data_IF_417649178090
#
_entry.id   IF_417649178090
#
_cell.length_a   1.000
_cell.length_b   1.000
_cell.length_c   1.000
_cell.angle_alpha   90.00
_cell.angle_beta   90.00
_cell.angle_gamma   90.00
#
_symmetry.space_group_name_H-M   'P 1'
#
loop_
_entity.id
_entity.type
_entity.pdbx_description
1 polymer ?
#
# COMPACT_ATOMS: atom_id res chain seq x y z
N UNK A 1 8.40 2.18 -0.68
CA UNK A 1 7.62 2.87 -1.23
C UNK A 1 6.85 3.71 -0.09
N UNK A 2 7.33 3.59 1.25
CA UNK A 2 6.88 4.03 2.46
C UNK A 2 7.96 5.08 2.56
N UNK A 3 8.95 4.46 2.81
CA UNK A 3 9.66 5.80 3.02
C UNK A 3 10.56 6.69 2.24
N UNK A 4 10.01 6.22 0.57
CA UNK A 4 10.42 7.46 -0.21
C UNK A 4 9.33 8.12 -0.05
N UNK A 5 7.74 8.01 0.17
CA UNK A 5 6.72 9.23 0.41
C UNK A 5 6.80 10.00 1.27
N UNK A 6 7.50 9.42 2.65
CA UNK A 6 7.85 10.30 3.48
C UNK A 6 8.84 11.06 3.33
N UNK A 7 9.90 10.75 2.54
CA UNK A 7 11.33 11.32 2.09
C UNK A 7 10.58 12.47 1.18
N UNK A 8 10.29 12.20 0.22
CA UNK A 8 9.75 13.33 -0.21
C UNK A 8 8.72 14.46 0.23
N UNK A 9 7.85 13.68 0.81
CA UNK A 9 7.06 15.08 1.74
C UNK A 9 7.72 15.96 2.65
N UNK A 10 9.25 15.34 2.95
CA UNK A 10 9.98 16.28 4.08
C UNK A 10 10.44 16.92 3.43
N UNK A 11 10.97 17.26 2.41
CA UNK A 11 11.76 17.74 1.27
C UNK A 11 10.72 19.48 1.16
N UNK A 12 9.16 18.43 1.13
CA UNK A 12 8.33 19.84 1.06
C UNK A 12 7.97 20.60 2.02
N UNK A 13 8.99 20.51 3.28
CA UNK A 13 8.64 20.86 4.06
C UNK A 13 10.27 21.73 4.62
N UNK A 14 10.82 21.66 3.85
CA UNK A 14 12.11 22.30 4.28
C UNK A 14 13.36 22.17 4.67
N UNK A 15 13.04 20.14 4.97
CA UNK A 15 14.24 19.46 5.63
C UNK A 15 14.79 18.90 3.89
N UNK A 16 16.13 18.41 4.60
CA UNK A 16 16.94 17.57 3.74
C UNK A 16 17.40 16.23 4.70
N UNK A 17 16.44 15.45 3.86
CA UNK A 17 16.40 14.36 4.47
C UNK A 17 17.44 13.14 3.65
N UNK A 18 17.78 12.10 4.28
CA UNK A 18 19.02 10.73 3.92
C UNK A 18 18.13 9.98 3.52
N UNK A 19 17.85 9.03 2.64
CA UNK A 19 17.21 8.00 2.36
C UNK A 19 18.19 7.04 2.51
N UNK A 20 18.45 5.84 3.36
CA UNK A 20 18.94 4.90 3.30
C UNK A 20 18.16 3.36 2.72
N UNK A 21 18.76 2.97 2.19
CA UNK A 21 18.13 1.86 1.53
C UNK A 21 19.11 0.55 1.18
N UNK A 22 18.89 -1.32 1.95
CA UNK A 22 19.52 -1.76 2.37
C UNK A 22 19.59 -2.53 0.48
N UNK A 23 18.84 -2.47 -0.30
CA UNK A 23 19.47 -2.82 -2.15
C UNK A 23 18.12 -3.17 -2.65
N UNK A 24 18.17 -3.21 -3.52
CA UNK A 24 17.84 -4.10 -4.64
C UNK A 24 17.22 -4.85 -5.27
N UNK A 25 16.53 -5.42 -3.97
CA UNK A 25 15.67 -6.84 -4.11
C UNK A 25 14.33 -7.03 -5.06
N UNK A 26 14.69 -7.77 -5.92
CA UNK A 26 13.55 -7.72 -7.28
C UNK A 26 11.74 -8.41 -6.37
N UNK A 27 12.13 -8.93 -5.19
CA UNK A 27 10.43 -9.01 -4.73
C UNK A 27 10.04 -8.43 -3.52
N UNK A 28 10.75 -7.55 -3.38
CA UNK A 28 10.21 -6.87 -2.21
C UNK A 28 8.99 -6.23 -2.33
N UNK A 29 8.02 -5.91 -1.49
CA UNK A 29 6.95 -5.44 -1.21
C UNK A 29 6.69 -3.86 -2.02
N UNK A 30 7.60 -3.29 -2.02
CA UNK A 30 7.17 -2.21 -2.65
C UNK A 30 7.22 -2.38 -4.39
N UNK A 31 8.25 -3.03 -4.62
CA UNK A 31 8.22 -3.65 -6.22
C UNK A 31 7.47 -4.35 -6.81
N UNK A 32 6.92 -5.60 -6.11
CA UNK A 32 5.83 -6.94 -5.88
C UNK A 32 4.33 -6.28 -6.15
N UNK A 33 4.53 -4.68 -6.27
CA UNK A 33 2.76 -4.28 -5.18
C UNK A 33 2.31 -4.65 -6.67
N UNK A 34 0.52 -4.56 -6.55
CA UNK A 34 -0.26 -4.53 -7.47
C UNK A 34 -0.83 -3.84 -8.35
N UNK A 35 -0.50 -2.04 -7.03
CA UNK A 35 -0.78 -0.82 -7.30
C UNK A 35 -2.43 -0.46 -7.60
N UNK A 36 -2.69 -1.02 -6.81
CA UNK A 36 -4.13 -0.60 -6.18
C UNK A 36 -3.93 0.79 -5.48
N UNK A 37 -4.89 2.06 -5.85
CA UNK A 37 -5.35 2.87 -4.59
C UNK A 37 -6.89 2.17 -4.12
N UNK A 38 -6.74 1.55 -2.92
CA UNK A 38 -7.93 1.17 -2.39
C UNK A 38 -8.71 1.20 -0.98
N UNK A 39 -10.22 1.49 -0.76
CA UNK A 39 -10.76 2.12 0.34
C UNK A 39 -11.43 1.10 0.74
N UNK A 40 -12.49 0.53 -0.27
CA UNK A 40 -13.32 -0.28 0.00
C UNK A 40 -13.28 -1.57 0.77
N UNK A 41 -12.21 -1.95 0.95
CA UNK A 41 -12.14 -3.20 1.79
C UNK A 41 -10.96 -3.17 2.69
N UNK A 42 -10.66 -1.37 3.35
CA UNK A 42 -9.77 -1.32 4.27
C UNK A 42 -10.60 -0.40 5.64
N UNK A 43 -9.90 -1.25 6.65
CA UNK A 43 -10.30 -0.67 8.29
C UNK A 43 -12.10 -1.04 7.95
N UNK A 44 -12.03 -2.24 7.84
CA UNK A 44 -13.14 -2.91 8.50
C UNK A 44 -13.20 -2.86 9.63
N UNK A 45 -13.86 -3.23 10.95
CA UNK A 45 -13.64 -3.10 12.49
C UNK A 45 -12.48 -1.92 12.65
N UNK A 46 -12.04 -0.92 12.17
CA UNK A 46 -10.67 0.18 12.32
C UNK A 46 -11.10 1.52 11.89
N UNK A 47 -12.19 2.04 12.20
CA UNK A 47 -12.82 3.58 11.41
C UNK A 47 -11.59 4.45 11.21
N UNK A 48 -10.54 4.51 12.47
CA UNK A 48 -9.59 4.84 11.87
C UNK A 48 -8.85 5.08 10.53
N UNK A 49 -8.25 3.64 10.75
CA UNK A 49 -7.54 3.06 9.61
C UNK A 49 -8.68 3.32 7.98
N UNK A 50 -10.04 3.13 8.40
CA UNK A 50 -10.73 3.45 7.43
C UNK A 50 -10.53 4.95 6.71
N UNK A 51 -11.03 6.03 7.59
CA UNK A 51 -10.94 7.84 7.68
C UNK A 51 -9.57 7.85 6.76
N UNK A 52 -8.22 6.99 7.54
CA UNK A 52 -6.93 7.43 7.25
C UNK A 52 -6.35 6.98 5.80
N UNK A 53 -7.30 5.87 5.23
CA UNK A 53 -7.43 5.33 3.94
C UNK A 53 -7.78 6.01 3.02
N UNK A 54 -9.39 6.52 3.36
CA UNK A 54 -9.75 7.75 2.69
C UNK A 54 -9.67 8.98 2.26
N UNK A 55 -8.60 9.59 3.30
CA UNK A 55 -7.83 10.54 3.47
C UNK A 55 -6.73 10.39 2.39
N UNK A 56 -6.18 9.29 2.47
CA UNK A 56 -4.92 8.56 1.56
C UNK A 56 -5.57 9.07 -0.49
N UNK A 57 -6.35 8.42 -0.30
CA UNK A 57 -7.17 8.75 -1.79
C UNK A 57 -7.60 10.01 -2.30
N UNK A 58 -8.22 10.63 -1.21
CA UNK A 58 -8.35 11.88 -1.74
C UNK A 58 -6.54 12.93 -1.81
N UNK A 59 -5.61 12.79 -1.40
CA UNK A 59 -4.32 13.23 -1.63
C UNK A 59 -3.56 12.87 -2.85
N UNK A 60 -3.93 11.97 -3.37
CA UNK A 60 -3.58 10.76 -4.47
C UNK A 60 -3.44 12.03 -5.50
N UNK A 61 -4.81 12.76 -6.32
CA UNK A 61 -4.48 13.49 -7.64
C UNK A 61 -3.55 14.11 -7.35
N UNK A 62 -3.19 14.94 -5.99
CA UNK A 62 -2.42 16.31 -6.03
C UNK A 62 -0.92 15.34 -5.74
N UNK A 63 -0.72 14.62 -5.34
CA UNK A 63 0.56 14.03 -4.96
C UNK A 63 0.98 13.15 -6.70
N UNK A 64 0.01 12.88 -7.39
CA UNK A 64 0.56 12.79 -8.69
C UNK A 64 0.62 13.59 -9.51
N UNK A 65 0.09 14.63 -9.40
CA UNK A 65 -0.12 16.16 -10.24
C UNK A 65 1.66 16.87 -9.66
N UNK A 66 1.68 16.93 -8.45
CA UNK A 66 3.63 17.26 -8.15
C UNK A 66 4.28 16.52 -8.70
N UNK A 67 4.57 15.17 -8.46
CA UNK A 67 5.08 14.27 -9.32
C UNK A 67 5.05 14.48 -10.47
N UNK A 68 4.53 14.42 -11.27
CA UNK A 68 4.36 14.79 -12.87
C UNK A 68 5.12 16.13 -13.18
N UNK A 69 4.67 17.29 -12.33
CA UNK A 69 4.98 18.48 -12.30
C UNK A 69 6.88 18.43 -12.21
N UNK A 70 6.86 17.85 -11.66
CA UNK A 70 8.54 17.67 -10.72
C UNK A 70 9.69 16.64 -11.91
N UNK A 71 9.01 15.53 -12.05
CA UNK A 71 9.97 14.81 -12.77
C UNK A 71 9.43 14.71 -14.29
N UNK A 72 8.28 15.38 -14.90
CA UNK A 72 7.78 14.94 -16.14
C UNK A 72 7.25 13.10 -16.32
N UNK A 73 7.00 12.52 -15.07
CA UNK A 73 6.88 11.25 -14.95
C UNK A 73 5.32 11.33 -15.17
N UNK A 74 3.86 10.90 -15.79
CA UNK A 74 2.89 10.31 -15.32
C UNK A 74 3.19 8.97 -14.64
N UNK A 75 2.51 8.92 -13.86
CA UNK A 75 2.40 7.48 -12.40
C UNK A 75 1.57 6.71 -12.67
N UNK A 76 0.50 6.96 -13.94
CA UNK A 76 -0.58 6.70 -13.93
C UNK A 76 -1.84 6.11 -13.38
N UNK A 77 -2.10 7.53 -12.63
CA UNK A 77 -2.96 7.50 -11.35
C UNK A 77 -4.32 7.29 -12.66
N UNK A 78 -5.69 6.28 -12.06
CA UNK A 78 -6.70 6.43 -12.59
C UNK A 78 -7.50 6.02 -11.16
N UNK A 79 -8.35 7.36 -11.02
CA UNK A 79 -9.04 6.72 -9.58
C UNK A 79 -11.13 6.86 -10.38
N UNK A 80 -11.22 6.27 -11.63
CA UNK A 80 -12.65 5.79 -11.65
C UNK A 80 -13.83 5.29 -10.90
N UNK A 81 -13.28 4.81 -9.19
CA UNK A 81 -13.91 4.10 -8.56
C UNK A 81 -13.36 2.92 -8.93
N UNK A 82 -13.84 1.68 -8.15
CA UNK A 82 -13.34 0.21 -8.13
C UNK A 82 -14.31 -0.57 -7.72
N UNK A 83 -14.60 -2.00 -8.42
CA UNK A 83 -15.54 -2.78 -8.24
C UNK A 83 -15.05 -4.07 -7.51
N UNK A 84 -15.54 -4.66 -6.45
CA UNK A 84 -15.31 -6.22 -6.14
C UNK A 84 -16.16 -7.03 -6.53
N UNK A 85 -16.08 -7.84 -7.48
CA UNK A 85 -16.91 -8.70 -8.01
C UNK A 85 -17.17 -10.11 -7.04
N UNK A 86 -18.29 -10.40 -7.09
CA UNK A 86 -19.35 -11.67 -6.31
C UNK A 86 -19.27 -12.91 -7.27
N UNK A 87 -18.87 -13.98 -7.18
CA UNK A 87 -19.27 -15.40 -7.84
C UNK A 87 -20.19 -15.94 -7.15
N UNK A 88 -20.48 -15.96 -6.27
CA UNK A 88 -21.93 -16.50 -5.48
C UNK A 88 -22.73 -15.48 -4.28
N UNK A 89 -24.03 -15.60 -4.57
CA UNK A 89 -24.73 -14.79 -3.78
C UNK A 89 -24.39 -15.02 -2.13
N UNK A 90 -23.59 -16.04 -1.37
CA UNK A 90 -22.81 -15.56 -1.01
C UNK A 90 -22.15 -14.75 -0.38
N UNK A 91 -21.27 -15.16 -1.39
CA UNK A 91 -19.92 -13.68 -1.48
C UNK A 91 -20.77 -12.43 -1.34
N UNK A 92 -21.95 -12.38 -2.34
CA UNK A 92 -22.54 -11.32 -2.76
C UNK A 92 -22.96 -10.31 -1.19
N UNK A 93 -23.71 -11.75 -0.25
CA UNK A 93 -24.28 -11.12 0.94
C UNK A 93 -23.53 -10.33 2.21
N UNK A 94 -22.84 -11.61 2.25
CA UNK A 94 -20.94 -11.22 3.44
C UNK A 94 -20.51 -9.95 2.91
N UNK A 95 -20.55 -9.17 0.92
CA UNK A 95 -19.88 -7.97 0.85
C UNK A 95 -20.86 -6.97 1.36
N UNK A 96 -22.23 -7.22 1.25
CA UNK A 96 -23.25 -6.40 1.46
C UNK A 96 -23.18 -5.93 2.62
N UNK A 97 -22.98 -7.21 3.69
CA UNK A 97 -22.93 -6.84 5.15
C UNK A 97 -21.85 -6.18 5.34
N UNK A 98 -20.45 -6.35 5.12
CA UNK A 98 -19.04 -5.38 5.23
C UNK A 98 -19.39 -4.01 4.79
N UNK A 99 -20.06 -3.95 3.76
CA UNK A 99 -20.27 -2.66 3.23
C UNK A 99 -21.04 -1.50 4.11
N UNK A 100 -22.12 -2.16 4.34
CA UNK A 100 -23.14 -1.86 5.47
C UNK A 100 -22.63 -1.40 6.92
N UNK A 101 -21.76 -2.36 7.17
CA UNK A 101 -21.11 -1.90 8.67
C UNK A 101 -19.79 -1.11 8.54
N UNK A 102 -19.24 -1.13 7.14
CA UNK A 102 -18.05 0.50 6.99
C UNK A 102 -18.92 1.49 7.07
N UNK A 103 -20.22 1.47 6.56
CA UNK A 103 -20.72 2.80 6.42
C UNK A 103 -21.30 3.40 7.44
N UNK A 104 -21.47 2.74 8.34
CA UNK A 104 -21.98 2.57 9.88
C UNK A 104 -21.24 2.92 10.72
N UNK A 105 -19.69 2.32 10.53
CA UNK A 105 -18.68 2.57 11.18
C UNK A 105 -18.12 4.07 10.64
N UNK A 106 -18.01 4.48 9.50
CA UNK A 106 -17.41 5.71 9.12
C UNK A 106 -18.42 7.09 9.70
N UNK A 107 -19.39 6.84 10.33
CA UNK A 107 -20.30 7.67 10.71
C UNK A 107 -20.18 9.28 10.22
N UNK A 108 -20.10 10.37 10.44
CA UNK A 108 -20.47 11.78 9.96
C UNK A 108 -19.33 11.66 8.97
N UNK A 109 -18.68 11.05 8.80
CA UNK A 109 -17.21 11.34 7.57
C UNK A 109 -18.29 10.45 6.37
N UNK A 110 -18.63 9.72 6.39
CA UNK A 110 -19.31 9.02 5.48
C UNK A 110 -18.70 8.04 4.43
N UNK A 111 -19.23 7.02 4.25
CA UNK A 111 -18.76 6.21 3.01
C UNK A 111 -19.48 5.64 2.25
N UNK A 112 -19.45 6.26 0.82
CA UNK A 112 -20.41 5.74 -0.28
C UNK A 112 -19.92 4.56 -1.28
N UNK A 113 -20.89 3.98 -1.03
CA UNK A 113 -20.99 2.78 -1.74
C UNK A 113 -22.17 2.26 -2.13
N UNK A 114 -21.85 1.15 -3.55
CA UNK A 114 -23.26 0.78 -3.65
C UNK A 114 -23.18 -0.85 -4.09
N UNK A 115 -24.17 -1.34 -3.54
CA UNK A 115 -24.15 -2.87 -3.84
C UNK A 115 -25.29 -3.16 -5.43
N UNK A 116 -24.79 -3.37 -6.31
CA UNK A 116 -25.03 -3.67 -7.95
C UNK A 116 -25.04 -5.62 -8.00
N UNK A 117 -26.56 -5.77 -8.33
CA UNK A 117 -26.78 -7.41 -8.83
C UNK A 117 -26.12 -7.19 -10.19
N UNK A 118 -25.53 -8.34 -10.79
CA UNK A 118 -25.78 -8.51 -11.92
C UNK A 118 -26.68 -8.59 -13.10
N UNK A 119 -26.50 -7.59 -13.57
CA UNK A 119 -27.50 -6.81 -14.93
C UNK A 119 -26.92 -6.15 -15.78
N UNK A 120 -27.85 -5.14 -16.26
CA UNK A 120 -27.27 -4.04 -17.93
C UNK A 120 -26.00 -3.22 -16.84
N UNK A 121 -26.72 -2.96 -15.84
CA UNK A 121 -25.99 -1.82 -15.24
C UNK A 121 -24.32 -2.13 -15.26
N UNK A 122 -24.18 -3.43 -14.37
CA UNK A 122 -22.68 -4.35 -13.79
C UNK A 122 -22.32 -4.63 -15.43
N UNK A 123 -22.49 -4.64 -16.50
CA UNK A 123 -22.62 -5.35 -17.79
C UNK A 123 -21.57 -4.01 -18.50
N UNK A 124 -22.72 -2.76 -18.65
CA UNK A 124 -22.43 -1.42 -18.97
C UNK A 124 -20.84 -0.87 -18.12
N UNK A 125 -20.86 -0.59 -16.98
CA UNK A 125 -19.70 -0.48 -16.24
C UNK A 125 -18.75 -1.20 -16.89
N UNK A 126 -18.52 -2.92 -16.41
CA UNK A 126 -17.37 -3.76 -16.85
C UNK A 126 -17.81 -4.41 -18.16
N UNK A 127 -17.84 -4.45 -18.82
CA UNK A 127 -18.08 -5.13 -20.33
C UNK A 127 -17.35 -6.22 -20.52
N UNK A 128 -17.59 -7.29 -20.89
CA UNK A 128 -17.63 -8.86 -20.96
C UNK A 128 -16.98 -9.37 -19.50
N UNK A 129 -18.43 -9.18 -18.99
CA UNK A 129 -18.47 -9.98 -17.91
C UNK A 129 -18.97 -11.43 -17.73
N UNK A 130 -18.40 -12.23 -16.92
CA UNK A 130 -18.58 -13.67 -17.11
C UNK A 130 -19.91 -14.23 -16.53
N UNK A 131 -20.66 -14.94 -16.39
CA UNK A 131 -22.11 -15.72 -16.32
C UNK A 131 -22.07 -15.96 -15.21
N UNK A 132 -20.37 -16.29 -14.33
CA UNK A 132 -20.81 -16.66 -12.93
C UNK A 132 -20.59 -15.81 -11.93
N UNK A 133 -20.52 -14.22 -12.31
CA UNK A 133 -20.58 -12.79 -11.72
C UNK A 133 -22.14 -12.69 -10.97
N UNK A 134 -22.48 -12.80 -10.02
CA UNK A 134 -23.59 -12.39 -9.14
C UNK A 134 -24.07 -11.01 -9.13
N UNK A 135 -22.90 -10.33 -8.92
CA UNK A 135 -22.79 -9.17 -8.71
C UNK A 135 -21.51 -8.42 -8.06
N UNK A 136 -21.73 -7.20 -7.79
CA UNK A 136 -20.67 -6.66 -6.65
C UNK A 136 -20.50 -5.40 -6.07
N UNK A 137 -20.07 -4.76 -4.90
CA UNK A 137 -19.60 -3.84 -4.79
C UNK A 137 -18.84 -2.76 -5.55
N UNK A 138 -19.11 -1.96 -5.49
CA UNK A 138 -18.13 -0.34 -6.20
C UNK A 138 -18.54 0.77 -4.88
N UNK A 139 -17.31 1.51 -4.69
CA UNK A 139 -17.10 2.98 -4.32
C UNK A 139 -15.97 3.70 -5.25
N UNK A 140 -16.73 5.16 -5.26
CA UNK A 140 -15.45 6.02 -6.06
C UNK A 140 -14.69 6.69 -6.18
N UNK A 141 -14.26 6.00 -4.55
CA UNK A 141 -13.02 6.35 -4.34
C UNK A 141 -11.80 5.20 -4.38
N UNK A 142 -11.92 4.40 -4.98
CA UNK A 142 -10.87 3.28 -5.28
C UNK A 142 -10.58 3.46 -6.88
N UNK A 143 -9.21 2.88 -7.31
CA UNK A 143 -8.67 3.29 -8.32
C UNK A 143 -7.05 2.60 -8.48
N UNK A 144 -6.14 2.95 -9.29
CA UNK A 144 -4.95 2.42 -9.10
C UNK A 144 -3.65 3.36 -9.77
N UNK A 145 -2.56 2.94 -9.94
CA UNK A 145 -1.56 3.66 -10.22
C UNK A 145 -0.66 3.00 -10.41
N UNK A 146 0.54 2.71 -11.52
CA UNK A 146 1.40 1.91 -11.71
C UNK A 146 2.60 2.02 -10.50
N UNK A 147 3.17 1.17 -9.72
CA UNK A 147 3.57 0.92 -8.29
C UNK A 147 5.27 1.36 -8.69
N UNK A 148 5.98 0.82 -9.85
CA UNK A 148 7.25 1.21 -10.27
C UNK A 148 7.72 2.39 -10.60
N UNK A 149 6.24 3.28 -11.34
CA UNK A 149 6.68 4.34 -11.94
C UNK A 149 6.92 5.37 -10.85
N UNK A 150 5.50 4.96 -9.87
CA UNK A 150 5.35 5.59 -8.39
C UNK A 150 6.61 5.76 -7.56
N UNK A 151 7.52 5.11 -7.49
CA UNK A 151 8.37 4.31 -6.82
C UNK A 151 9.76 5.07 -7.12
N UNK A 152 9.83 5.28 -8.73
CA UNK A 152 10.79 5.87 -9.38
C UNK A 152 10.82 7.40 -9.49
N UNK A 153 9.31 7.99 -10.13
CA UNK A 153 9.03 9.54 -9.93
C UNK A 153 9.75 10.23 -8.31
N UNK A 154 9.16 9.30 -7.10
CA UNK A 154 8.96 9.31 -5.79
C UNK A 154 10.76 9.78 -5.57
N UNK A 155 11.46 8.65 -5.97
CA UNK A 155 12.86 8.71 -5.86
C UNK A 155 13.38 9.88 -6.36
N UNK A 156 13.38 10.27 -7.77
CA UNK A 156 13.69 11.30 -8.75
C UNK A 156 12.99 12.49 -8.09
N UNK A 157 11.99 13.01 -7.79
CA UNK A 157 11.70 14.07 -7.40
C UNK A 157 12.20 14.27 -6.04
N UNK A 158 12.13 13.35 -5.11
CA UNK A 158 13.61 13.74 -3.96
C UNK A 158 14.89 14.19 -4.29
N UNK A 159 15.09 13.56 -4.82
CA UNK A 159 16.72 13.93 -5.68
C UNK A 159 16.35 15.32 -5.45
N UNK A 160 15.97 15.20 -6.89
CA UNK A 160 16.02 17.25 -7.58
C UNK A 160 15.19 17.94 -6.49
N UNK A 161 14.70 17.90 -5.18
CA UNK A 161 14.51 18.53 -4.16
C UNK A 161 15.33 18.72 -3.01
N UNK A 162 16.91 18.19 -3.77
CA UNK A 162 18.17 17.84 -2.82
C UNK A 162 18.00 16.85 -1.42
N UNK A 163 17.27 15.65 -1.44
CA UNK A 163 17.35 14.94 -0.77
C UNK A 163 18.46 14.04 -1.25
N UNK A 164 18.99 13.10 -0.32
CA UNK A 164 20.31 12.30 -0.26
C UNK A 164 19.53 11.07 -0.39
N UNK A 165 19.43 10.26 -1.98
CA UNK A 165 19.08 8.78 -2.02
C UNK A 165 20.77 7.96 -1.88
N UNK A 166 20.71 6.75 -0.59
CA UNK A 166 21.86 6.26 -0.16
C UNK A 166 21.60 4.67 -0.96
N UNK A 167 21.74 3.68 -2.02
CA UNK A 167 21.35 2.84 -2.53
C UNK A 167 22.21 1.58 -1.69
N UNK A 168 22.09 0.39 -1.44
CA UNK A 168 22.68 -0.87 -0.88
C UNK A 168 23.48 -0.38 0.49
N UNK A 169 22.71 0.45 1.41
CA UNK A 169 23.46 0.95 2.69
C UNK A 169 22.07 0.30 3.88
N UNK A 170 22.36 -1.33 4.10
CA UNK A 170 21.89 -1.69 5.12
C UNK A 170 22.50 -1.20 6.65
N UNK A 171 21.00 -0.50 6.88
CA UNK A 171 22.20 -0.42 8.74
C UNK A 171 22.45 -1.39 9.27
N UNK A 172 23.71 -1.44 9.81
CA UNK A 172 24.60 -2.20 10.44
C UNK A 172 24.01 -2.32 12.25
N UNK A 173 24.37 -2.96 12.90
CA UNK A 173 24.29 -3.06 14.07
C UNK A 173 24.77 -1.43 15.06
N UNK A 174 25.97 -1.02 14.53
CA UNK A 174 26.43 0.23 15.08
C UNK A 174 25.32 1.33 15.18
N UNK A 175 24.69 1.38 16.27
CA UNK A 175 23.29 2.58 16.27
C UNK A 175 23.31 3.19 17.57
N UNK A 176 23.57 4.64 17.31
CA UNK A 176 23.70 5.32 18.52
C UNK A 176 21.70 6.05 18.31
N UNK A 177 21.57 5.96 19.78
CA UNK A 177 20.09 6.54 19.90
C UNK A 177 20.08 7.01 20.92
N UNK A 178 19.28 8.57 20.93
CA UNK A 178 19.21 9.27 22.15
C UNK A 178 18.20 10.63 21.67
N UNK A 179 17.73 11.23 22.52
CA UNK A 179 17.04 12.14 22.12
C UNK A 179 17.21 13.36 21.31
N UNK A 180 16.87 13.07 20.11
CA UNK A 180 17.20 14.28 18.99
C UNK A 180 18.68 13.81 18.52
N UNK A 181 19.44 12.74 19.07
CA UNK A 181 20.64 12.71 18.64
C UNK A 181 20.97 11.30 17.91
N UNK A 182 20.32 11.10 16.65
CA UNK A 182 20.55 9.50 16.17
C UNK A 182 21.79 9.44 14.99
N UNK A 183 22.73 8.32 15.15
CA UNK A 183 23.18 8.02 14.07
C UNK A 183 23.38 6.79 13.72
N UNK A 184 23.57 6.34 12.53
CA UNK A 184 23.75 4.59 12.28
C UNK A 184 24.64 4.77 11.50
N UNK A 185 25.38 3.52 10.97
CA UNK A 185 26.38 3.19 10.08
C UNK A 185 25.34 2.21 9.16
N UNK A 186 25.81 2.93 7.81
CA UNK A 186 25.18 1.93 6.98
C UNK A 186 25.76 1.83 6.08
N UNK A 187 25.93 0.66 5.24
CA UNK A 187 27.34 0.66 3.85
C UNK A 187 28.69 1.03 4.35
N UNK A 188 29.12 1.07 5.90
CA UNK A 188 30.43 1.19 5.97
C UNK A 188 30.89 3.31 5.98
N UNK A 189 29.25 3.68 6.43
CA UNK A 189 29.52 4.89 6.42
C UNK A 189 28.43 5.60 7.19
N UNK A 190 28.74 6.32 8.23
CA UNK A 190 28.07 6.92 9.63
C UNK A 190 27.27 8.66 8.92
N UNK A 191 25.71 8.23 9.56
CA UNK A 191 24.85 9.05 9.48
C UNK A 191 24.41 9.28 10.44
N UNK A 192 24.20 10.87 10.70
CA UNK A 192 23.67 11.55 12.02
C UNK A 192 22.71 12.60 11.73
N UNK A 193 21.58 12.23 12.53
CA UNK A 193 20.68 13.45 11.93
C UNK A 193 19.55 13.86 13.37
N UNK A 194 18.88 14.76 13.89
CA UNK A 194 17.76 15.01 15.17
C UNK A 194 16.56 14.13 14.85
N UNK A 195 16.38 13.04 13.86
CA UNK A 195 15.27 12.39 13.55
C UNK A 195 15.21 11.46 12.63
N UNK A 196 14.92 10.61 13.03
CA UNK A 196 15.15 8.87 12.60
C UNK A 196 13.58 8.81 11.91
N UNK A 197 13.01 8.09 11.38
CA UNK A 197 12.27 7.56 10.40
C UNK A 197 12.37 6.05 10.12
N UNK A 198 11.77 5.06 10.51
CA UNK A 198 11.84 3.93 10.52
C UNK A 198 10.78 3.28 9.29
N UNK A 199 11.48 3.35 8.05
CA UNK A 199 10.39 2.51 7.48
C UNK A 199 10.81 1.32 6.10
N UNK A 200 11.34 0.69 6.70
CA UNK A 200 12.43 -0.39 6.05
C UNK A 200 11.76 -1.89 6.23
N UNK A 201 9.92 -1.68 6.08
CA UNK A 201 8.90 -2.81 5.77
C UNK A 201 9.80 -3.56 7.07
N UNK A 202 9.90 -4.98 6.67
CA UNK A 202 9.62 -6.26 7.05
C UNK A 202 11.05 -6.06 8.12
N UNK A 203 12.13 -4.97 7.99
CA UNK A 203 12.99 -5.03 8.60
C UNK A 203 13.39 -3.92 10.00
N UNK A 204 11.98 -3.36 9.88
CA UNK A 204 11.32 -2.92 11.19
C UNK A 204 11.64 -3.48 12.52
N UNK A 205 10.54 -4.66 12.31
CA UNK A 205 11.02 -5.42 13.60
C UNK A 205 12.05 -5.57 14.11
N UNK A 206 13.61 -5.91 13.37
CA UNK A 206 14.97 -5.68 14.12
C UNK A 206 15.12 -4.57 14.39
N UNK A 207 15.21 -3.10 13.53
CA UNK A 207 15.22 -2.07 14.12
C UNK A 207 14.64 -1.26 15.32
N UNK A 208 13.42 -1.30 15.19
CA UNK A 208 12.24 -0.44 16.41
C UNK A 208 12.70 -0.63 17.65
N UNK A 209 13.22 -1.90 18.01
CA UNK A 209 13.42 -1.78 19.62
C UNK A 209 15.17 -0.88 19.65
N UNK A 210 15.66 -0.74 19.04
CA UNK A 210 16.86 0.64 19.04
C UNK A 210 16.44 1.65 19.10
N UNK A 211 15.42 1.82 18.60
CA UNK A 211 15.29 3.45 18.87
C UNK A 211 13.44 3.65 19.87
N UNK A 212 13.61 2.85 21.01
CA UNK A 212 12.20 2.50 21.87
C UNK A 212 10.82 3.06 21.19
N UNK A 213 10.89 1.62 20.01
CA UNK A 213 9.76 1.91 19.19
C UNK A 213 9.60 0.11 19.23
N UNK A 214 8.24 -0.41 18.77
CA UNK A 214 7.67 -1.86 18.67
C UNK A 214 6.86 -1.64 16.94
N UNK A 215 7.59 -2.74 16.42
CA UNK A 215 6.96 -2.88 14.98
C UNK A 215 6.96 -4.16 14.45
N UNK A 216 6.07 -5.02 15.18
CA UNK A 216 5.57 -6.29 15.60
C UNK A 216 4.42 -7.09 13.89
N UNK A 217 5.79 -6.65 12.65
CA UNK A 217 5.68 -6.84 11.80
C UNK A 217 6.17 -8.46 10.82
N UNK A 218 5.28 -9.41 10.50
CA UNK A 218 5.51 -10.54 9.62
C UNK A 218 5.54 -10.40 8.07
N UNK A 219 5.95 -11.30 7.66
CA UNK A 219 5.99 -11.34 6.16
C UNK A 219 4.69 -12.35 5.52
N UNK A 220 4.04 -11.76 4.96
CA UNK A 220 2.84 -12.77 3.78
C UNK A 220 3.19 -12.96 2.58
N UNK A 221 3.27 -13.77 1.85
CA UNK A 221 3.75 -13.70 0.04
C UNK A 221 1.96 -13.37 -0.16
N UNK A 222 2.28 -12.91 -1.44
CA UNK A 222 1.22 -12.68 -2.43
C UNK A 222 1.50 -13.18 -3.85
N UNK A 223 0.61 -13.45 -4.86
CA UNK A 223 1.28 -13.82 -5.79
C UNK A 223 0.60 -12.98 -7.17
N UNK A 224 1.64 -12.78 -8.27
CA UNK A 224 0.58 -11.45 -9.20
C UNK A 224 0.83 -12.22 -10.22
N UNK A 225 -0.31 -12.18 -11.14
CA UNK A 225 -0.21 -12.59 -12.78
C UNK A 225 0.08 -11.46 -13.49
N UNK A 226 0.95 -11.15 -15.00
CA UNK A 226 0.57 -10.41 -15.80
C UNK A 226 0.77 -10.72 -16.85
N UNK A 227 -0.36 -10.30 -17.97
CA UNK A 227 -0.75 -11.25 -19.20
C UNK A 227 0.15 -10.37 -20.43
N UNK A 228 0.62 -10.79 -21.21
CA UNK A 228 0.50 -9.91 -22.77
C UNK A 228 -0.39 -8.53 -22.84
N UNK A 229 -0.27 -7.81 -23.63
CA UNK A 229 -1.00 -6.71 -23.87
C UNK A 229 -2.06 -6.66 -24.65
N UNK A 230 -3.00 -5.88 -24.15
CA UNK A 230 -4.28 -6.35 -25.08
C UNK A 230 -5.34 -4.97 -25.08
N UNK A 231 -6.19 -4.58 -26.24
CA UNK A 231 -6.97 -3.09 -25.93
C UNK A 231 -7.31 -2.72 -24.97
N UNK A 232 -7.52 -1.50 -24.59
CA UNK A 232 -8.05 -1.25 -23.16
C UNK A 232 -9.53 -1.47 -23.01
N UNK A 233 -9.89 -2.38 -22.12
CA UNK A 233 -11.25 -3.13 -22.03
C UNK A 233 -11.52 -2.80 -20.69
N UNK A 234 -10.62 -2.89 -19.73
CA UNK A 234 -11.50 -2.60 -18.17
C UNK A 234 -11.33 -0.79 -18.02
N UNK A 235 -12.81 -0.28 -17.46
CA UNK A 235 -12.59 1.36 -17.56
C UNK A 235 -12.36 1.09 -15.98
N UNK A 236 -12.27 0.47 -15.43
CA UNK A 236 -12.03 0.42 -13.78
C UNK A 236 -10.94 -0.72 -13.53
N UNK A 237 -10.33 -0.43 -12.10
CA UNK A 237 -10.04 -1.83 -11.60
C UNK A 237 -11.02 -2.29 -10.78
N UNK A 238 -10.70 -4.13 -10.38
CA UNK A 238 -11.59 -4.86 -9.97
C UNK A 238 -10.33 -5.12 -9.09
N UNK A 239 -11.03 -6.07 -7.60
CA UNK A 239 -9.96 -5.87 -6.50
C UNK A 239 -8.57 -6.82 -6.96
N UNK A 240 -8.88 -7.44 -7.55
CA UNK A 240 -7.74 -8.99 -8.35
C UNK A 240 -7.87 -8.72 -9.62
N UNK A 241 -8.12 -7.76 -10.46
CA UNK A 241 -7.90 -7.77 -11.73
C UNK A 241 -7.61 -6.26 -12.24
N UNK A 242 -6.88 -5.66 -13.03
CA UNK A 242 -6.72 -4.30 -12.87
C UNK A 242 -6.11 -4.40 -14.39
N UNK A 243 -6.40 -3.21 -15.45
CA UNK A 243 -5.17 -3.43 -16.37
C UNK A 243 -4.38 -2.16 -16.23
N UNK A 244 -3.14 -2.15 -17.08
CA UNK A 244 -2.04 -1.31 -16.66
C UNK A 244 -2.51 -0.48 -17.61
N UNK A 245 -1.76 0.75 -18.00
CA UNK A 245 -1.63 1.90 -18.35
C UNK A 245 -0.62 1.22 -20.09
N UNK A 246 -0.05 0.26 -20.23
CA UNK A 246 0.35 -0.38 -21.04
C UNK A 246 0.00 -1.43 -21.89
N UNK A 247 -1.53 -1.67 -21.20
CA UNK A 247 -2.53 -2.67 -21.83
C UNK A 247 -2.55 -3.80 -21.22
N UNK A 248 -1.28 -4.55 -20.16
CA UNK A 248 -1.55 -6.04 -19.64
C UNK A 248 -2.59 -5.72 -18.40
N UNK A 249 -3.02 -7.42 -18.83
CA UNK A 249 -3.87 -7.80 -17.79
C UNK A 249 -3.12 -7.59 -15.95
N UNK A 250 -2.96 -7.66 -15.04
CA UNK A 250 -2.74 -7.81 -13.77
C UNK A 250 -3.70 -8.78 -13.07
N UNK A 251 -3.53 -10.01 -12.32
CA UNK A 251 -4.26 -11.19 -12.12
C UNK A 251 -3.75 -10.51 -10.87
N UNK A 252 -4.49 -10.54 -9.52
CA UNK A 252 -4.30 -11.12 -8.12
C UNK A 252 -5.13 -11.44 -7.55
N UNK A 253 -5.00 -11.98 -6.15
CA UNK A 253 -3.82 -12.15 -5.14
C UNK A 253 -4.25 -13.02 -4.39
N UNK A 254 -3.15 -13.83 -3.91
CA UNK A 254 -2.95 -15.09 -2.71
C UNK A 254 -2.59 -14.20 -1.45
N UNK A 255 -3.08 -15.07 -0.48
CA UNK A 255 -2.38 -14.43 0.97
C UNK A 255 -1.89 -16.21 1.47
N UNK A 256 -1.18 -16.57 1.71
CA UNK A 256 -0.07 -16.91 2.03
C UNK A 256 1.02 -17.10 3.80
N UNK A 257 0.80 -17.67 4.40
CA UNK A 257 1.94 -17.95 5.18
C UNK A 257 2.81 -18.83 5.59
N UNK A 258 3.65 -18.38 4.49
CA UNK A 258 4.79 -19.30 4.64
C UNK A 258 6.14 -18.75 5.03
N UNK A 259 6.16 -17.36 5.80
CA UNK A 259 7.24 -16.96 6.40
C UNK A 259 8.30 -15.87 5.30
N UNK A 260 9.69 -16.09 4.73
CA UNK A 260 10.20 -16.03 4.12
C UNK A 260 10.60 -16.14 2.88
N UNK A 261 9.37 -17.16 2.44
CA UNK A 261 9.67 -17.82 0.51
C UNK A 261 9.03 -17.48 0.06
N UNK A 262 10.01 -16.78 -1.18
CA UNK A 262 9.28 -16.15 -2.07
C UNK A 262 9.10 -16.85 -3.49
N UNK A 263 8.99 -18.36 -3.35
CA UNK A 263 8.91 -19.37 -4.16
C UNK A 263 7.68 -18.71 -4.75
N UNK A 264 7.09 -19.34 -5.92
CA UNK A 264 5.97 -19.05 -6.97
C UNK A 264 5.46 -20.86 -6.87
N UNK A 265 4.22 -20.80 -6.37
CA UNK A 265 3.57 -22.06 -6.38
C UNK A 265 2.63 -22.62 -7.46
N UNK A 266 2.44 -23.33 -8.39
CA UNK A 266 1.72 -23.22 -10.06
C UNK A 266 0.29 -23.10 -9.58
N UNK A 267 -0.16 -23.96 -7.96
CA UNK A 267 -1.37 -24.12 -7.69
C UNK A 267 -1.95 -22.70 -7.17
N UNK A 268 -1.06 -22.03 -6.74
CA UNK A 268 -1.97 -21.07 -6.53
C UNK A 268 -2.16 -19.96 -7.60
N UNK A 269 -1.19 -19.66 -8.51
CA UNK A 269 -1.57 -19.42 -9.91
C UNK A 269 -2.85 -19.64 -10.52
N UNK A 270 -2.95 -21.23 -10.71
CA UNK A 270 -3.68 -21.64 -11.05
C UNK A 270 -5.24 -20.92 -10.50
N UNK A 271 -5.06 -20.91 -9.09
CA UNK A 271 -6.98 -20.40 -8.36
C UNK A 271 -6.68 -18.93 -8.31
N UNK A 272 -5.72 -18.12 -8.58
CA UNK A 272 -5.43 -16.64 -9.72
C UNK A 272 -6.71 -16.62 -10.78
N UNK A 273 -5.81 -17.54 -11.70
CA UNK A 273 -6.14 -17.33 -13.52
C UNK A 273 -7.76 -17.77 -13.50
N UNK A 274 -7.97 -19.07 -12.72
CA UNK A 274 -9.36 -19.86 -12.64
C UNK A 274 -10.51 -18.57 -12.08
N UNK A 275 -9.81 -17.90 -11.46
CA UNK A 275 -11.12 -16.45 -10.74
C UNK A 275 -11.14 -16.02 -11.48
N UNK A 276 -9.60 -15.38 -12.09
CA UNK A 276 -10.19 -14.14 -13.17
C UNK A 276 -11.16 -14.43 -14.69
N UNK A 277 -10.97 -15.75 -14.83
CA UNK A 277 -11.64 -16.27 -16.17
C UNK A 277 -13.08 -16.59 -15.83
N UNK A 278 -13.26 -16.94 -14.78
CA UNK A 278 -14.66 -16.98 -14.10
C UNK A 278 -15.22 -15.72 -13.85
N UNK A 279 -14.61 -14.20 -13.42
CA UNK A 279 -14.84 -12.95 -13.75
C UNK A 279 -15.03 -12.42 -15.01
N UNK A 280 -14.35 -12.94 -16.07
CA UNK A 280 -13.74 -12.40 -17.25
C UNK A 280 -13.64 -13.36 -18.27
N UNK A 281 -14.62 -14.55 -19.08
CA UNK A 281 -14.05 -15.25 -19.82
C UNK A 281 -12.87 -14.99 -21.02
N UNK A 282 -12.37 -13.63 -21.07
CA UNK A 282 -11.88 -13.28 -22.17
C UNK A 282 -10.36 -13.45 -21.99
N UNK A 283 -9.98 -12.90 -20.24
CA UNK A 283 -9.18 -13.17 -20.07
C UNK A 283 -7.99 -14.57 -20.17
N UNK A 284 -8.67 -15.78 -20.39
CA UNK A 284 -8.80 -17.18 -21.02
C UNK A 284 -7.87 -17.55 -22.44
N UNK A 285 -7.66 -16.33 -23.15
CA UNK A 285 -7.09 -16.51 -24.50
C UNK A 285 -5.98 -15.48 -24.28
N UNK A 286 -5.60 -14.95 -23.26
CA UNK A 286 -4.41 -14.17 -22.78
C UNK A 286 -2.96 -15.12 -22.16
N UNK A 287 -2.11 -14.65 -23.69
CA UNK A 287 -0.91 -15.54 -22.67
C UNK A 287 -0.14 -14.61 -21.39
N UNK A 288 0.11 -16.06 -20.31
CA UNK A 288 0.53 -15.05 -18.96
C UNK A 288 2.44 -14.67 -19.39
N UNK A 289 2.20 -13.46 -19.43
CA UNK A 289 3.81 -13.05 -19.61
C UNK A 289 5.04 -13.20 -18.31
N UNK A 290 4.48 -13.24 -17.33
CA UNK A 290 5.43 -13.17 -16.29
C UNK A 290 3.97 -13.21 -14.81
N UNK A 291 4.48 -14.00 -13.83
CA UNK A 291 4.37 -14.31 -12.64
C UNK A 291 5.27 -13.68 -11.67
N UNK A 292 4.90 -13.38 -10.45
CA UNK A 292 6.05 -13.48 -9.40
C UNK A 292 5.20 -13.38 -8.20
N UNK A 293 6.20 -13.47 -7.13
CA UNK A 293 5.58 -13.29 -5.72
C UNK A 293 6.46 -11.94 -4.88
N UNK A 294 5.61 -11.35 -4.05
CA UNK A 294 6.35 -10.51 -2.66
C UNK A 294 5.90 -10.90 -1.44
N UNK A 295 6.19 -10.37 -0.51
CA UNK A 295 6.27 -10.18 0.68
C UNK A 295 5.89 -9.45 1.13
N UNK A 296 4.49 -9.37 1.64
CA UNK A 296 3.63 -8.27 2.62
C UNK A 296 3.79 -8.24 3.77
N UNK A 297 4.14 -6.79 4.18
CA UNK A 297 4.37 -5.84 5.38
C UNK A 297 3.52 -6.21 6.49
N UNK A 298 3.05 -7.45 7.15
CA UNK A 298 1.80 -7.38 7.59
C UNK A 298 1.76 -7.05 9.44
N UNK A 299 1.79 -6.77 10.08
CA UNK A 299 0.84 -6.14 11.25
C UNK A 299 0.01 -7.39 11.97
N UNK A 300 -0.16 -7.88 12.87
CA UNK A 300 -0.77 -8.69 13.66
C UNK A 300 -2.04 -8.82 13.17
N UNK A 301 -2.82 -7.98 12.94
CA UNK A 301 -4.31 -7.60 13.30
C UNK A 301 -4.47 -6.80 11.35
N UNK A 302 -3.55 -6.76 10.64
CA UNK A 302 -3.01 -6.32 9.35
C UNK A 302 -3.26 -4.68 8.97
N UNK A 303 -3.58 -3.83 10.24
CA UNK A 303 -3.93 -2.54 10.63
C UNK A 303 -2.20 -1.86 10.20
N UNK A 304 -1.79 -0.54 9.53
CA UNK A 304 -1.01 0.14 9.81
C UNK A 304 -0.31 0.02 11.13
N UNK A 305 0.93 0.38 11.07
CA UNK A 305 1.73 0.67 12.64
C UNK A 305 2.23 2.20 11.84
N UNK A 306 1.64 3.46 12.62
CA UNK A 306 2.39 4.92 12.78
C UNK A 306 3.09 5.10 14.39
N UNK A 307 3.70 5.61 14.90
CA UNK A 307 3.99 5.29 16.34
C UNK A 307 5.20 6.78 15.95
N UNK A 308 5.47 7.46 17.30
CA UNK A 308 6.47 7.87 17.82
C UNK A 308 7.30 7.56 19.51
N UNK A 309 8.31 7.40 19.27
CA UNK A 309 9.22 6.93 20.65
C UNK A 309 9.07 7.98 21.38
N UNK A 310 8.46 7.55 22.87
CA UNK A 310 8.39 8.19 23.81
C UNK A 310 9.86 8.60 24.99
N UNK A 311 11.19 7.07 24.52
CA UNK A 311 12.35 7.71 25.69
C UNK A 311 13.25 7.72 24.43
N UNK A 312 12.78 8.06 22.96
CA UNK A 312 13.97 8.23 22.19
C UNK A 312 12.96 9.73 21.48
N UNK A 313 12.70 10.85 21.80
CA UNK A 313 12.16 12.08 21.25
C UNK A 313 12.51 12.06 19.90
N UNK A 314 12.13 12.08 18.96
CA UNK A 314 12.32 12.48 17.41
C UNK A 314 12.82 11.27 16.67
N UNK A 315 12.38 9.83 17.11
CA UNK A 315 12.28 8.68 16.04
C UNK A 315 10.72 8.76 15.58
N UNK A 316 10.78 8.15 14.91
CA UNK A 316 9.34 7.49 14.15
C UNK A 316 9.41 6.46 13.44
N UNK A 317 8.37 5.96 13.31
CA UNK A 317 8.23 4.29 12.65
C UNK A 317 6.87 4.29 11.79
N UNK A 318 7.22 4.16 10.72
CA UNK A 318 5.53 3.78 9.36
C UNK A 318 5.70 2.65 9.18
N UNK A 319 4.74 1.50 9.25
CA UNK A 319 4.78 0.23 8.55
C UNK A 319 3.48 0.31 7.61
N UNK A 320 2.99 -0.24 6.82
CA UNK A 320 2.04 -0.74 6.15
C UNK A 320 1.87 -1.64 4.82
N UNK A 321 1.18 -2.71 4.69
CA UNK A 321 1.05 -3.58 3.66
C UNK A 321 0.43 -2.97 2.33
N UNK A 322 -0.19 -2.02 2.41
CA UNK A 322 -0.83 -0.55 1.88
C UNK A 322 -0.39 -0.04 1.18
N UNK A 323 1.45 0.23 0.86
CA UNK A 323 2.14 1.22 0.72
C UNK A 323 2.18 2.24 -0.73
N UNK A 324 1.23 1.47 -1.53
CA UNK A 324 0.62 2.17 -2.75
C UNK A 324 -0.66 3.19 -2.24
N UNK A 325 -1.59 2.41 -1.88
CA UNK A 325 -2.85 3.24 -1.43
C UNK A 325 -2.74 4.53 -0.51
N UNK A 326 -1.36 4.13 0.51
CA UNK A 326 -1.40 5.04 1.66
C UNK A 326 -0.34 5.84 1.00
N UNK A 327 0.11 6.08 -0.23
CA UNK A 327 1.17 6.85 -0.37
C UNK A 327 0.65 8.53 -0.80
N UNK A 328 -0.39 8.82 -0.78
CA UNK A 328 -0.83 10.26 -0.80
C UNK A 328 -0.64 10.49 0.78
N UNK A 329 -1.30 10.04 2.17
CA UNK A 329 -1.44 10.09 3.26
C UNK A 329 -0.03 10.21 3.86
N UNK A 330 1.13 9.61 3.17
CA UNK A 330 2.65 9.11 3.37
C UNK A 330 3.40 11.05 3.39
N UNK A 331 2.96 11.25 1.90
CA UNK A 331 3.79 12.21 1.45
C UNK A 331 3.19 13.29 2.02
N UNK A 332 1.92 13.46 2.09
CA UNK A 332 1.07 15.05 2.14
C UNK A 332 0.63 15.15 3.37
N UNK A 333 0.52 14.09 4.41
CA UNK A 333 -0.12 14.12 5.82
C UNK A 333 0.62 13.80 6.67
N UNK A 334 1.57 12.24 6.55
CA UNK A 334 2.48 11.94 7.90
C UNK A 334 3.54 12.95 8.12
N UNK A 335 3.95 13.12 6.75
CA UNK A 335 5.85 13.47 6.38
C UNK A 335 5.78 15.14 7.17
N UNK A 336 4.39 16.18 6.60
CA UNK A 336 4.50 17.74 7.68
C UNK A 336 4.39 16.85 9.38
N UNK A 337 3.68 15.90 9.85
CA UNK A 337 3.87 15.48 11.15
C UNK A 337 5.15 15.26 11.80
N UNK A 338 5.88 14.34 10.47
CA UNK A 338 6.84 13.88 11.48
C UNK A 338 7.94 15.20 10.95
N UNK A 339 7.70 16.11 10.75
CA UNK A 339 8.55 17.38 10.37
C UNK A 339 8.19 18.20 11.51
N UNK A 340 7.07 18.42 11.89
CA UNK A 340 6.46 19.38 13.34
C UNK A 340 7.12 18.93 14.78
N UNK A 341 7.46 17.03 14.37
CA UNK A 341 8.29 16.72 15.70
C UNK A 341 7.18 15.63 16.71
N UNK A 342 5.56 15.45 16.06
CA UNK A 342 4.87 15.07 16.65
C UNK A 342 3.55 14.56 15.77
N UNK A 343 3.65 13.08 16.25
CA UNK A 343 2.22 12.28 15.34
C UNK A 343 1.07 13.22 15.65
N UNK A 344 -0.18 13.34 14.99
CA UNK A 344 -1.99 13.57 15.39
C UNK A 344 -2.39 12.59 16.17
N UNK A 345 -2.18 11.66 17.38
CA UNK A 345 -2.65 10.63 17.53
C UNK A 345 -4.10 10.59 17.27
N UNK A 346 -4.76 11.50 17.74
CA UNK A 346 -6.16 12.07 17.49
C UNK A 346 -6.82 10.86 16.21
N UNK A 347 -6.03 11.61 14.92
CA UNK A 347 -6.27 11.15 13.72
C UNK A 347 -6.34 9.78 13.26
N UNK A 348 -4.47 9.73 14.00
CA UNK A 348 -3.70 8.23 13.52
C UNK A 348 -4.63 7.02 14.76
N UNK A 349 -4.96 7.57 16.30
CA UNK A 349 -5.78 6.31 17.00
C UNK A 349 -5.01 5.51 17.22
N UNK A 350 -5.76 4.51 16.86
CA UNK A 350 -5.51 3.08 17.53
C UNK A 350 -4.67 2.43 16.31
N UNK A 351 -3.79 3.26 15.32
CA UNK A 351 -2.19 2.85 14.38
C UNK A 351 -0.89 2.72 15.50
N UNK A 352 -1.12 3.07 16.32
CA UNK A 352 0.09 2.76 17.56
C UNK A 352 0.28 1.57 17.48
N UNK A 353 1.36 1.10 17.63
CA UNK A 353 2.01 -0.02 18.27
C UNK A 353 1.51 -0.53 19.69
N UNK A 354 1.30 0.39 20.31
CA UNK A 354 0.79 0.18 21.99
C UNK A 354 -0.48 -0.62 21.77
N UNK A 355 -1.20 -0.87 20.64
CA UNK A 355 -2.45 -1.71 20.65
C UNK A 355 -1.75 -3.15 21.03
N UNK A 356 -0.65 -3.37 20.68
CA UNK A 356 -0.54 -4.91 20.99
C UNK A 356 -0.05 -5.37 22.27
N UNK A 357 0.35 -4.47 23.32
CA UNK A 357 1.20 -4.28 24.57
C UNK A 357 0.11 -4.81 25.59
N UNK A 358 -0.91 -5.17 25.55
CA UNK A 358 -2.19 -5.81 26.34
C UNK A 358 -2.00 -7.33 25.76
N UNK A 359 -1.55 -7.56 25.24
CA UNK A 359 -1.72 -9.45 25.63
C UNK A 359 -2.84 -9.49 25.02
N UNK A 360 -3.98 -9.89 24.26
CA UNK A 360 -4.39 -10.00 23.72
C UNK A 360 -4.31 -10.44 21.78
N UNK A 361 -3.70 -11.53 21.77
CA UNK A 361 -3.76 -12.02 20.07
C UNK A 361 -5.26 -12.89 20.04
N UNK A 362 -6.10 -12.09 19.37
CA UNK A 362 -7.29 -13.00 18.91
C UNK A 362 -6.78 -13.84 18.20
#
# INVERSE_FOLDING_TARGET
>A
LVGAAIAWGLTGQGLRPVLLDEGDVAFRASRGNFGLVWVQSKGFGAPHYQRWTRASAGEWPALAADLAARTGRDVGLRQPGGVQLCLSDAEYEERAARMAQMRAEAGNFGFDYRMIRAGPELREMLPGLGPRVVGASFTPYDGHANPLVLLHALHRAFTEAGGTYVPNAKVEDDIHAAPHDYAVTAGGQRFAAPRVVLAAGLGNAALAPHFGLSAPVRPQRGQVIVTERTAEVLPMPVTTIRQTTEGSIMLGDSVEEVGFDTRQRPEVIRVIAERAVACFPWIGRLNIVRAWSALRVMAPDGLPIYDQSESCPGAFTANCHSGVTLAGAHARLLAPMIAAGALDMERLGLLSAHRFAHGEAA
#
